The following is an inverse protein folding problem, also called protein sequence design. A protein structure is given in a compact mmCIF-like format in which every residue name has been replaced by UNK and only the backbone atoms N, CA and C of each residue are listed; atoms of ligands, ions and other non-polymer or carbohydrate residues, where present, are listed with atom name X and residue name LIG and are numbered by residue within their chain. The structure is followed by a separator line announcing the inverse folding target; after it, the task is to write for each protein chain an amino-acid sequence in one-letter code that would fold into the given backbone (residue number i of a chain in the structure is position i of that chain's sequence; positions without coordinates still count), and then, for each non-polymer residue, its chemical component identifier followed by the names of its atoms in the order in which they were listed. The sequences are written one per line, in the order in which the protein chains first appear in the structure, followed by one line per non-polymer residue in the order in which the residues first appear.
data_IF_981832303438
#
_entry.id   IF_981832303438
#
_cell.length_a   1.000
_cell.length_b   1.000
_cell.length_c   1.000
_cell.angle_alpha   90.00
_cell.angle_beta   90.00
_cell.angle_gamma   90.00
#
_symmetry.space_group_name_H-M   'P 1'
#
loop_
_entity.id
_entity.type
_entity.pdbx_description
1 polymer ?
#
# COMPACT_ATOMS: atom_id res chain seq x y z
N UNK A 1 21.00 -17.90 -7.81
CA UNK A 1 19.75 -17.22 -7.10
C UNK A 1 19.88 -15.46 -7.38
N UNK A 2 19.38 -14.78 -8.04
CA UNK A 2 19.52 -13.73 -8.12
C UNK A 2 18.89 -12.85 -6.65
N UNK A 3 19.25 -11.85 -6.53
CA UNK A 3 19.08 -10.89 -5.00
C UNK A 3 17.65 -10.79 -5.70
N UNK A 4 16.52 -10.57 -4.17
CA UNK A 4 15.94 -10.04 -4.65
C UNK A 4 15.78 -8.77 -4.08
N UNK A 5 15.44 -7.83 -4.33
CA UNK A 5 14.85 -6.34 -3.75
C UNK A 5 13.68 -5.91 -3.81
N UNK A 6 13.14 -4.78 -2.65
CA UNK A 6 11.36 -5.07 -2.27
C UNK A 6 11.57 -3.29 -2.74
N UNK A 7 10.69 -3.49 -3.75
CA UNK A 7 10.32 -1.70 -3.66
C UNK A 7 8.74 -2.04 -2.68
N UNK A 8 8.78 -0.39 -2.47
CA UNK A 8 6.91 -0.06 -1.55
C UNK A 8 6.67 1.04 -2.03
N UNK A 9 5.17 0.23 -2.27
CA UNK A 9 3.94 1.52 -2.82
C UNK A 9 2.73 1.16 -2.30
N UNK A 10 2.17 2.34 -2.10
CA UNK A 10 0.64 1.99 -1.81
C UNK A 10 -0.31 2.18 -2.54
N UNK A 11 -1.95 1.52 -2.68
CA UNK A 11 -2.86 2.25 -3.73
C UNK A 11 -3.81 3.50 -2.58
N UNK A 12 -3.65 4.30 -2.57
CA UNK A 12 -4.44 5.41 -1.79
C UNK A 12 -5.72 5.89 -2.65
N UNK A 13 -7.08 5.77 -1.79
CA UNK A 13 -7.72 5.48 -1.86
C UNK A 13 -9.40 7.02 -1.35
N UNK A 14 -9.13 7.67 -1.88
CA UNK A 14 -10.07 9.05 -1.18
C UNK A 14 -11.54 8.57 -1.75
N UNK A 15 -12.06 8.04 0.02
CA UNK A 15 -13.83 7.91 -0.01
C UNK A 15 -14.53 9.13 -0.29
N UNK A 16 -15.53 8.81 -0.99
CA UNK A 16 -16.76 9.92 -0.76
C UNK A 16 -17.22 9.92 0.77
N UNK A 17 -17.58 10.74 1.37
CA UNK A 17 -18.71 10.92 2.32
C UNK A 17 -19.43 9.99 2.80
N UNK A 18 -20.33 9.51 1.55
CA UNK A 18 -21.43 8.64 1.83
C UNK A 18 -21.33 7.82 0.46
N UNK A 19 -21.75 6.46 1.21
CA UNK A 19 -21.94 5.60 1.88
C UNK A 19 -20.75 5.49 2.59
N UNK A 20 -20.78 5.03 3.75
CA UNK A 20 -19.41 4.44 4.77
C UNK A 20 -19.25 3.01 4.10
N UNK A 21 -18.14 2.72 4.09
CA UNK A 21 -17.14 1.22 3.75
C UNK A 21 -18.24 0.22 4.17
N UNK A 22 -18.85 -0.55 3.53
CA UNK A 22 -19.26 -1.63 4.37
C UNK A 22 -18.07 -2.41 5.00
N UNK A 23 -17.44 -2.97 4.62
CA UNK A 23 -15.89 -3.25 5.26
C UNK A 23 -14.89 -2.74 5.23
N UNK A 24 -13.79 -2.62 5.97
CA UNK A 24 -12.54 -2.07 5.69
C UNK A 24 -10.99 -3.60 5.65
N UNK A 25 -11.53 -4.87 5.87
CA UNK A 25 -11.15 -5.69 5.24
C UNK A 25 -11.94 -6.62 4.14
N UNK A 26 -11.36 -7.34 3.59
CA UNK A 26 -11.21 -8.59 2.79
C UNK A 26 -10.53 -9.99 3.20
N UNK A 27 -11.62 -10.73 3.13
CA UNK A 27 -11.46 -11.97 2.84
C UNK A 27 -10.33 -12.38 1.87
N UNK A 28 -9.80 -13.70 2.16
CA UNK A 28 -8.83 -14.42 1.10
C UNK A 28 -9.59 -14.28 -0.68
N UNK A 29 -10.63 -14.74 -0.57
CA UNK A 29 -11.76 -15.22 -1.90
C UNK A 29 -11.99 -13.82 -2.76
N UNK A 30 -11.80 -12.64 -1.49
CA UNK A 30 -12.32 -11.31 -2.17
C UNK A 30 -11.16 -10.74 -2.42
N UNK A 31 -9.70 -10.89 -2.03
CA UNK A 31 -8.65 -9.86 -2.32
C UNK A 31 -8.08 -10.31 -3.76
N UNK A 32 -8.42 -11.58 -4.07
CA UNK A 32 -7.51 -11.89 -5.38
C UNK A 32 -8.22 -11.54 -6.82
N UNK A 33 -9.13 -11.10 -7.01
CA UNK A 33 -10.15 -10.46 -7.38
C UNK A 33 -9.75 -8.99 -7.55
N UNK A 34 -9.12 -8.30 -6.62
CA UNK A 34 -8.59 -6.54 -6.82
C UNK A 34 -6.91 -6.87 -6.85
N UNK A 35 -6.52 -7.84 -6.23
CA UNK A 35 -4.85 -8.23 -6.62
C UNK A 35 -4.85 -8.36 -8.26
N UNK A 36 -5.26 -9.21 -9.24
CA UNK A 36 -5.66 -9.36 -10.37
C UNK A 36 -5.18 -7.62 -10.91
N UNK A 37 -7.16 -7.00 -10.77
CA UNK A 37 -7.20 -5.72 -11.13
C UNK A 37 -6.03 -4.60 -10.91
N UNK A 38 -5.33 -4.78 -9.42
CA UNK A 38 -4.46 -3.50 -9.66
C UNK A 38 -2.93 -4.23 -10.13
N UNK A 39 -3.30 -5.26 -10.72
CA UNK A 39 -1.93 -6.15 -11.50
C UNK A 39 -2.11 -5.60 -12.77
N UNK A 40 -2.98 -5.36 -13.20
CA UNK A 40 -3.08 -5.16 -14.66
C UNK A 40 -3.03 -3.11 -14.99
N UNK A 41 -3.33 -2.37 -13.57
CA UNK A 41 -3.18 -1.10 -13.79
C UNK A 41 -1.33 -0.76 -13.51
N UNK A 42 -0.71 -1.51 -12.84
CA UNK A 42 0.74 -1.26 -12.64
C UNK A 42 1.26 -2.15 -13.70
N UNK A 43 1.33 -3.12 -14.24
CA UNK A 43 1.57 -3.24 -15.44
C UNK A 43 1.55 -2.55 -16.85
N UNK A 44 0.42 -1.47 -16.61
CA UNK A 44 -0.19 -0.31 -17.87
C UNK A 44 0.95 0.68 -17.04
N UNK A 45 1.41 0.84 -15.78
CA UNK A 45 2.22 1.90 -15.72
C UNK A 45 3.50 2.02 -15.80
N UNK A 46 3.76 1.05 -15.35
CA UNK A 46 5.39 0.04 -14.75
C UNK A 46 5.35 -0.94 -15.65
N UNK A 47 5.89 -0.57 -17.26
CA UNK A 47 6.39 -1.94 -18.10
C UNK A 47 7.53 -2.58 -17.66
N UNK A 48 7.93 -3.98 -17.56
CA UNK A 48 8.93 -4.66 -16.65
C UNK A 48 8.34 -5.10 -15.35
N UNK A 49 7.35 -4.77 -14.84
CA UNK A 49 6.50 -5.50 -13.62
C UNK A 49 6.30 -6.70 -13.55
N UNK A 50 6.20 -6.82 -15.15
CA UNK A 50 5.32 -8.13 -15.18
C UNK A 50 6.24 -9.04 -15.08
N UNK A 51 7.72 -8.95 -14.76
CA UNK A 51 8.47 -9.86 -14.11
C UNK A 51 8.91 -9.81 -12.68
N UNK A 52 8.13 -8.74 -11.79
CA UNK A 52 8.16 -9.08 -10.86
C UNK A 52 7.31 -9.76 -10.37
N UNK A 53 6.95 -10.10 -8.61
CA UNK A 53 6.40 -10.07 -7.72
C UNK A 53 5.46 -9.46 -6.65
N UNK A 54 4.01 -9.07 -6.98
CA UNK A 54 3.51 -8.28 -6.46
C UNK A 54 2.93 -8.64 -4.86
N UNK A 55 2.81 -8.02 -4.00
CA UNK A 55 2.12 -8.66 -2.72
C UNK A 55 1.49 -7.36 -2.76
N UNK A 56 -0.43 -7.51 -2.32
CA UNK A 56 -0.79 -6.83 -1.65
C UNK A 56 -1.82 -6.85 -0.23
N UNK A 57 -1.41 -6.14 0.90
CA UNK A 57 -2.39 -6.47 1.89
C UNK A 57 -3.77 -5.61 1.73
N UNK A 58 -4.77 -6.65 1.86
CA UNK A 58 -5.71 -6.36 1.75
C UNK A 58 -6.81 -5.49 2.99
N UNK A 59 -6.02 -4.68 3.64
CA UNK A 59 -7.01 -4.21 4.97
C UNK A 59 -6.87 -2.48 4.55
N UNK A 60 -8.10 -1.87 4.66
CA UNK A 60 -7.92 -0.31 4.04
C UNK A 60 -7.42 0.53 5.70
N UNK A 61 -5.90 0.14 5.36
CA UNK A 61 -4.93 1.32 6.57
C UNK A 61 -5.50 2.62 6.40
N UNK A 62 -5.30 3.61 7.14
CA UNK A 62 -5.17 4.87 7.88
C UNK A 62 -3.71 5.50 7.84
N UNK A 63 -3.48 6.32 7.49
CA UNK A 63 -1.87 7.05 7.09
C UNK A 63 -1.04 6.93 7.88
N UNK A 64 -1.99 7.09 9.19
CA UNK A 64 -1.49 7.04 10.82
C UNK A 64 -0.59 5.65 10.96
N UNK A 65 -1.52 4.47 10.43
CA UNK A 65 -1.13 3.03 10.35
C UNK A 65 -0.22 2.27 9.18
N UNK A 66 0.14 3.06 8.03
CA UNK A 66 0.90 2.93 7.25
C UNK A 66 2.22 3.18 7.80
N UNK A 67 2.17 4.95 8.10
CA UNK A 67 3.52 5.63 8.63
C UNK A 67 3.48 5.20 10.01
N UNK A 68 3.60 3.96 10.65
CA UNK A 68 4.56 3.47 12.14
C UNK A 68 5.66 3.49 11.54
N UNK A 69 6.49 3.68 12.58
CA UNK A 69 7.85 3.84 12.65
C UNK A 69 8.25 2.00 11.64
N UNK A 70 9.23 1.95 10.79
CA UNK A 70 9.67 0.89 10.28
C UNK A 70 8.69 0.50 9.40
N UNK A 71 7.54 1.34 8.59
CA UNK A 71 6.60 0.70 8.06
C UNK A 71 5.59 -0.65 8.17
N UNK A 72 5.59 -0.49 9.34
CA UNK A 72 5.28 -1.85 10.19
C UNK A 72 4.25 -2.88 9.22
N UNK A 73 3.08 -2.02 8.16
CA UNK A 73 2.03 -2.89 7.16
C UNK A 73 3.07 -3.68 6.14
N UNK A 74 4.07 -3.02 5.36
CA UNK A 74 5.04 -3.57 4.53
C UNK A 74 5.77 -4.29 5.44
N UNK A 75 6.45 -4.30 6.20
CA UNK A 75 7.35 -5.31 6.69
C UNK A 75 6.14 -6.63 7.82
N UNK A 76 5.68 -6.30 8.12
CA UNK A 76 4.52 -7.20 8.03
C UNK A 76 3.91 -7.76 6.36
N UNK A 77 3.74 -7.33 5.39
CA UNK A 77 3.34 -8.07 4.11
C UNK A 77 4.39 -8.78 3.90
N UNK A 78 6.26 -8.31 3.66
CA UNK A 78 7.07 -8.86 3.75
C UNK A 78 7.38 -9.87 4.48
N UNK A 79 7.54 -9.77 5.77
CA UNK A 79 7.03 -11.19 6.29
C UNK A 79 6.48 -12.50 6.25
N UNK A 80 5.00 -12.10 5.63
CA UNK A 80 4.24 -12.87 5.23
C UNK A 80 4.41 -13.94 3.81
N UNK A 81 4.72 -12.17 2.80
CA UNK A 81 5.57 -13.05 1.42
C UNK A 81 6.64 -14.18 1.65
N UNK A 82 7.37 -14.49 2.04
CA UNK A 82 8.30 -15.08 2.71
C UNK A 82 7.79 -16.62 2.05
N UNK A 83 6.72 -17.06 3.19
CA UNK A 83 6.31 -18.39 3.07
C UNK A 83 4.61 -18.10 1.78
N UNK A 84 4.86 -17.07 1.12
CA UNK A 84 3.90 -17.38 -0.16
C UNK A 84 5.08 -17.37 -1.38
N UNK A 85 3.76 -18.35 -2.22
CA UNK A 85 3.88 -18.91 -3.52
C UNK A 85 5.28 -17.65 -4.34
N UNK A 86 6.41 -18.21 -4.62
CA UNK A 86 7.46 -17.45 -5.47
C UNK A 86 7.31 -17.65 -7.01
N UNK A 87 7.40 -16.77 -7.99
CA UNK A 87 7.09 -16.65 -9.15
C UNK A 87 7.18 -15.28 -9.94
N UNK A 88 8.33 -15.52 -10.87
CA UNK A 88 8.28 -13.93 -11.99
C UNK A 88 6.54 -13.90 -12.21
N UNK A 89 6.20 -12.74 -12.06
CA UNK A 89 4.35 -11.78 -12.32
C UNK A 89 3.84 -12.76 -11.26
N UNK A 90 3.77 -13.32 -10.34
CA UNK A 90 3.27 -13.83 -9.09
C UNK A 90 2.40 -12.51 -8.53
N UNK A 91 1.18 -12.63 -8.45
CA UNK A 91 0.34 -11.82 -7.70
C UNK A 91 -0.57 -12.17 -6.37
N UNK A 92 -0.20 -11.83 -5.76
CA UNK A 92 -0.84 -12.56 -4.17
C UNK A 92 -1.62 -11.54 -3.57
N UNK A 93 -2.39 -11.76 -3.12
CA UNK A 93 -3.90 -10.96 -2.08
C UNK A 93 -3.68 -11.56 -0.26
N UNK A 94 -2.72 -10.97 0.49
CA UNK A 94 -3.14 -11.20 1.49
C UNK A 94 -4.05 -10.46 2.61
N UNK A 95 -5.17 -11.42 2.19
CA UNK A 95 -6.59 -11.46 3.19
C UNK A 95 -6.67 -12.04 4.46
N UNK A 96 -7.85 -11.81 4.94
CA UNK A 96 -8.46 -12.03 6.29
C UNK A 96 -8.76 -13.52 6.26
N UNK A 97 -8.81 -14.16 7.92
CA UNK A 97 -9.64 -15.02 7.91
C UNK A 97 -10.57 -15.17 8.92
N UNK A 98 -11.33 -15.67 8.38
CA UNK A 98 -12.87 -15.36 9.23
C UNK A 98 -12.70 -13.99 10.73
N UNK A 99 -12.68 -13.05 9.67
CA UNK A 99 -12.58 -11.54 9.76
C UNK A 99 -11.19 -10.95 10.60
N UNK A 100 -10.07 -12.36 10.61
CA UNK A 100 -8.87 -11.45 10.82
C UNK A 100 -8.00 -11.70 10.46
N UNK A 101 -7.22 -10.38 10.06
CA UNK A 101 -5.68 -10.60 9.29
C UNK A 101 -4.82 -11.34 10.01
N UNK A 102 -4.01 -11.84 9.23
CA UNK A 102 -3.02 -12.77 9.71
C UNK A 102 -1.33 -11.81 10.48
N UNK A 103 -1.53 -10.66 10.16
CA UNK A 103 -0.76 -9.64 10.67
C UNK A 103 -1.76 -8.60 11.76
N UNK A 104 -1.33 -8.01 12.66
CA UNK A 104 -1.65 -7.18 13.28
C UNK A 104 -1.35 -5.61 12.64
N UNK A 105 -0.30 -5.11 12.26
CA UNK A 105 0.04 -4.32 11.24
C UNK A 105 -0.90 -4.15 9.52
N UNK A 106 -1.31 -5.01 9.71
CA UNK A 106 -2.52 -4.97 8.33
C UNK A 106 -4.22 -5.23 8.60
N UNK A 107 -4.48 -5.23 10.09
CA UNK A 107 -5.60 -4.73 10.44
C UNK A 107 -5.66 -3.52 10.75
N UNK A 108 -6.92 -3.20 10.04
CA UNK A 108 -7.20 -1.33 10.28
C UNK A 108 -7.98 -1.61 11.90
N UNK A 109 -7.63 -0.49 12.33
CA UNK A 109 -7.90 -0.11 13.83
C UNK A 109 -9.44 1.11 13.70
N UNK A 110 -10.18 0.34 14.30
CA UNK A 110 -11.83 1.31 14.78
C UNK A 110 -11.48 2.61 14.61
N UNK A 111 -10.81 3.16 15.83
CA UNK A 111 -9.98 4.44 15.82
C UNK A 111 -9.95 5.25 14.75
N UNK A 112 -9.39 4.58 13.74
CA UNK A 112 -9.39 5.66 12.26
C UNK A 112 -10.48 5.25 11.24
N UNK A 113 -11.69 4.81 11.58
CA UNK A 113 -12.85 4.29 10.52
C UNK A 113 -13.52 5.45 9.59
N UNK A 114 -13.66 6.17 10.24
CA UNK A 114 -14.12 7.66 9.66
C UNK A 114 -13.40 8.24 8.81
N UNK A 115 -12.01 8.32 9.06
CA UNK A 115 -10.94 8.97 8.06
C UNK A 115 -11.45 8.96 6.20
N UNK A 116 -11.41 9.78 5.82
CA UNK A 116 -11.50 10.00 4.25
C UNK A 116 -10.67 9.76 3.26
N UNK A 117 -9.38 9.39 3.68
CA UNK A 117 -8.45 8.54 3.15
C UNK A 117 -8.17 7.06 3.39
N UNK A 118 -7.83 6.20 2.88
CA UNK A 118 -7.05 4.72 2.83
C UNK A 118 -6.38 4.40 2.08
N UNK A 119 -5.31 3.30 2.54
CA UNK A 119 -4.30 2.96 1.58
C UNK A 119 -4.64 1.36 2.07
N UNK A 120 -3.84 1.24 1.12
CA UNK A 120 -3.67 -0.49 0.92
C UNK A 120 -2.22 -0.53 0.16
N UNK A 121 -1.67 -1.19 1.67
CA UNK A 121 -0.15 -1.64 1.00
C UNK A 121 0.18 -2.13 0.28
N UNK A 122 1.28 -2.21 -0.53
CA UNK A 122 1.75 -3.06 -2.11
C UNK A 122 3.40 -3.29 -2.13
N UNK A 123 3.52 -4.74 -2.07
CA UNK A 123 4.73 -4.86 -2.20
C UNK A 123 5.51 -5.41 -3.57
N UNK A 124 6.42 -4.92 -3.91
CA UNK A 124 7.07 -5.43 -5.39
C UNK A 124 8.82 -5.90 -5.30
N UNK A 125 8.59 -7.11 -5.54
CA UNK A 125 9.77 -7.85 -5.66
C UNK A 125 10.48 -8.41 -7.00
N UNK A 126 11.20 -7.63 -6.95
CA UNK A 126 12.07 -7.83 -7.90
C UNK A 126 13.11 -8.45 -8.21
N UNK A 127 13.73 -8.98 -9.37
CA UNK A 127 15.21 -9.46 -9.52
C UNK A 127 16.16 -8.33 -9.38
N UNK A 128 17.38 -7.91 -8.10
CA UNK A 128 18.25 -7.10 -8.80
C UNK A 128 18.79 -6.38 -9.70
N UNK A 129 18.64 -6.95 -10.73
CA UNK A 129 19.28 -6.45 -12.20
C UNK A 129 17.95 -5.59 -12.49
N UNK A 130 16.34 -5.68 -12.57
CA UNK A 130 15.58 -5.32 -12.96
C UNK A 130 15.38 -4.38 -12.26
N UNK A 131 15.55 -4.05 -10.80
CA UNK A 131 14.72 -3.96 -9.61
C UNK A 131 15.39 -2.13 -9.22
N UNK A 132 16.35 -1.61 -9.95
CA UNK A 132 17.19 -0.14 -10.17
C UNK A 132 16.35 0.75 -11.06
N UNK A 133 15.94 0.10 -12.24
CA UNK A 133 15.30 0.72 -13.34
C UNK A 133 13.66 0.72 -13.48
N UNK A 134 13.22 -0.29 -12.81
CA UNK A 134 11.75 -0.16 -12.04
C UNK A 134 11.51 0.51 -10.99
N UNK A 135 11.96 0.67 -10.08
CA UNK A 135 12.22 1.80 -9.24
C UNK A 135 12.24 3.38 -8.87
N UNK A 136 13.50 3.50 -10.16
CA UNK A 136 13.28 4.62 -10.74
C UNK A 136 12.26 5.27 -11.64
N UNK A 137 11.31 4.05 -12.02
CA UNK A 137 10.31 4.36 -12.66
C UNK A 137 8.79 4.38 -12.07
N UNK A 138 9.38 4.14 -11.30
CA UNK A 138 7.89 3.62 -10.26
C UNK A 138 7.74 5.13 -9.28
N UNK A 139 9.00 5.35 -9.33
CA UNK A 139 8.78 7.08 -8.16
C UNK A 139 8.61 7.63 -9.54
N UNK A 140 9.59 7.76 -10.82
CA UNK A 140 8.55 8.85 -11.65
C UNK A 140 7.45 8.79 -12.18
N UNK A 141 6.53 7.65 -12.08
CA UNK A 141 5.51 7.45 -12.81
C UNK A 141 4.40 7.95 -12.35
N UNK A 142 4.60 7.15 -10.75
CA UNK A 142 3.71 6.89 -10.01
C UNK A 142 3.16 8.86 -9.33
N UNK A 143 4.38 9.84 -8.90
CA UNK A 143 4.49 10.73 -8.57
C UNK A 143 3.13 11.78 -9.72
N UNK A 144 3.24 11.04 -11.20
CA UNK A 144 2.36 12.51 -12.21
C UNK A 144 1.24 11.31 -12.47
N UNK A 145 0.95 10.16 -12.96
CA UNK A 145 0.28 9.49 -13.67
C UNK A 145 -0.32 7.97 -12.98
N UNK A 146 0.23 8.28 -11.51
CA UNK A 146 -0.64 6.82 -10.85
C UNK A 146 -2.03 6.52 -10.41
N UNK A 147 -2.99 7.42 -11.25
CA UNK A 147 -4.32 7.41 -11.13
C UNK A 147 -5.04 5.34 -11.44
N UNK A 148 -5.23 5.25 -10.75
CA UNK A 148 -6.20 3.80 -10.88
C UNK A 148 -7.19 3.54 -12.00
N UNK A 149 -6.92 2.92 -12.72
CA UNK A 149 -8.04 2.56 -13.64
C UNK A 149 -9.38 2.45 -13.48
N UNK A 150 -10.75 2.73 -14.11
CA UNK A 150 -12.13 2.59 -13.95
C UNK A 150 -12.24 1.04 -13.21
N UNK A 151 -11.69 0.32 -14.46
CA UNK A 151 -11.51 -1.13 -14.00
C UNK A 151 -11.26 -1.28 -12.27
N UNK A 152 -9.99 -0.95 -12.20
CA UNK A 152 -9.74 -0.90 -10.41
C UNK A 152 -10.18 -0.08 -9.46
N UNK A 153 -10.92 0.53 -9.75
CA UNK A 153 -11.79 1.80 -9.00
C UNK A 153 -12.85 0.88 -8.85
N UNK A 154 -13.47 0.43 -9.94
CA UNK A 154 -14.90 -0.20 -10.05
C UNK A 154 -14.89 -1.63 -8.75
N UNK A 155 -13.61 -2.76 -9.04
CA UNK A 155 -13.94 -3.73 -8.24
C UNK A 155 -13.11 -3.59 -6.90
N UNK A 156 -12.80 -1.99 -6.63
CA UNK A 156 -12.32 -1.45 -4.96
C UNK A 156 -13.54 -1.28 -4.67
N UNK A 157 -14.33 -0.63 -4.88
CA UNK A 157 -15.94 0.30 -4.69
C UNK A 157 -16.77 -1.42 -4.62
N UNK A 158 -16.66 -2.11 -5.42
CA UNK A 158 -17.86 -2.98 -4.63
C UNK A 158 -17.04 -4.02 -3.81
N UNK A 159 -15.59 -4.27 -3.84
CA UNK A 159 -15.21 -5.29 -3.01
C UNK A 159 -15.65 -5.10 -1.29
N UNK A 160 -15.23 -3.44 -0.75
CA UNK A 160 -15.54 -2.86 0.26
C UNK A 160 -17.07 -2.10 0.59
N UNK A 161 -17.73 -2.60 -0.52
CA UNK A 161 -18.89 -1.62 -0.43
C UNK A 161 -18.89 -0.40 0.05
N UNK A 162 -18.29 0.75 -1.09
CA UNK A 162 -17.26 2.16 -0.80
C UNK A 162 -17.78 2.71 -2.23
N UNK A 163 -17.91 4.02 -2.00
CA UNK A 163 -17.62 4.79 -3.32
C UNK A 163 -16.33 5.88 -2.75
N UNK A 164 -15.59 5.97 -4.34
CA UNK A 164 -14.77 6.54 -4.45
C UNK A 164 -14.59 8.03 -5.00
N UNK A 165 -13.64 8.87 -4.48
CA UNK A 165 -13.87 10.48 -5.23
C UNK A 165 -12.26 10.00 -6.11
N UNK A 166 -11.77 9.84 -5.65
CA UNK A 166 -10.00 9.15 -6.68
C UNK A 166 -9.53 8.12 -5.96
N UNK A 167 -8.82 7.44 -6.41
CA UNK A 167 -7.86 6.35 -6.22
C UNK A 167 -6.51 6.61 -7.17
N UNK A 168 -5.31 5.98 -6.38
CA UNK A 168 -4.21 6.28 -7.52
C UNK A 168 -3.21 5.53 -6.61
N UNK A 169 -2.07 5.17 -6.74
CA UNK A 169 -0.94 4.18 -6.44
C UNK A 169 0.51 5.62 -6.15
N UNK A 170 0.57 5.30 -5.57
CA UNK A 170 2.07 6.09 -4.65
C UNK A 170 3.26 5.31 -4.37
N UNK A 171 4.31 5.69 -4.39
CA UNK A 171 5.41 5.93 -3.99
C UNK A 171 5.22 5.51 -2.28
N UNK A 172 6.24 5.26 -1.62
CA UNK A 172 6.26 5.44 -0.50
C UNK A 172 7.13 6.75 0.06
N UNK A 173 7.72 7.16 -0.66
CA UNK A 173 8.21 8.50 -0.87
C UNK A 173 7.13 9.42 -1.07
N UNK A 174 6.27 9.35 -2.04
CA UNK A 174 5.09 10.24 -2.41
C UNK A 174 4.25 10.43 -1.19
N UNK A 175 4.08 9.32 -0.69
CA UNK A 175 2.75 9.06 0.84
C UNK A 175 3.78 9.99 1.99
N UNK A 176 5.04 9.95 2.24
CA UNK A 176 5.85 10.64 3.24
C UNK A 176 5.17 12.24 2.32
N UNK A 177 5.72 12.51 1.29
CA UNK A 177 6.02 13.84 0.81
C UNK A 177 4.64 14.54 0.74
N UNK A 178 3.58 13.42 0.82
CA UNK A 178 1.62 14.10 0.70
C UNK A 178 1.78 14.34 2.04
N UNK A 179 2.20 13.81 3.24
CA UNK A 179 2.04 13.84 4.42
C UNK A 179 2.79 14.61 5.06
N UNK A 180 3.36 14.88 4.99
CA UNK A 180 4.18 15.98 5.47
C UNK A 180 3.55 17.27 5.16
N UNK A 181 3.22 17.52 3.76
CA UNK A 181 2.55 19.01 3.36
C UNK A 181 0.88 18.65 4.17
N UNK A 182 0.40 17.70 4.47
CA UNK A 182 -0.89 17.33 5.12
C UNK A 182 -0.51 17.90 6.64
N UNK A 183 0.55 17.61 7.05
CA UNK A 183 1.10 18.28 8.62
C UNK A 183 0.93 19.47 8.87
N UNK A 184 1.65 20.38 7.33
CA UNK A 184 2.18 21.64 7.65
C UNK A 184 0.52 22.61 7.42
N UNK A 185 -0.38 22.15 6.32
CA UNK A 185 -1.26 22.70 6.42
C UNK A 185 -2.49 22.34 7.61
N UNK A 186 -1.64 21.01 8.76
CA UNK A 186 -3.04 21.42 9.41
C UNK A 186 -1.53 22.47 10.87
N UNK A 187 -1.08 23.13 10.50
CA UNK A 187 -0.20 23.69 11.14
C UNK A 187 1.00 23.02 12.20
N UNK A 188 1.23 21.65 11.61
CA UNK A 188 2.70 21.19 12.50
C UNK A 188 3.65 20.70 11.74
N UNK A 189 3.88 21.78 10.84
CA UNK A 189 5.00 21.51 9.98
C UNK A 189 6.28 21.10 10.74
N UNK A 190 6.54 22.05 12.29
CA UNK A 190 7.61 22.19 12.77
C UNK A 190 8.18 20.58 13.73
N UNK A 191 6.96 20.02 13.50
CA UNK A 191 7.10 18.47 14.20
C UNK A 191 7.60 17.72 13.07
N UNK A 192 7.73 17.44 12.21
CA UNK A 192 7.50 17.01 10.65
C UNK A 192 9.24 16.35 10.93
N UNK A 193 9.76 16.92 11.36
CA UNK A 193 11.54 16.23 11.16
C UNK A 193 11.63 15.01 12.18
N UNK A 194 10.52 15.41 13.21
CA UNK A 194 10.99 14.04 14.44
C UNK A 194 10.32 13.01 14.15
N UNK A 195 9.12 13.56 13.30
CA UNK A 195 8.34 12.16 13.23
C UNK A 195 8.95 10.92 12.20
N UNK A 196 9.72 12.16 10.77
CA UNK A 196 10.37 11.84 9.51
C UNK A 196 11.50 10.93 10.45
N UNK A 197 12.50 11.37 11.33
CA UNK A 197 13.51 10.98 11.60
C UNK A 197 13.12 9.18 12.42
N UNK A 198 11.51 9.45 13.27
CA UNK A 198 11.03 7.77 13.81
C UNK A 198 10.64 6.97 12.73
N UNK A 199 10.04 7.92 11.31
CA UNK A 199 9.56 6.69 10.30
C UNK A 199 10.92 5.89 9.82
N UNK A 200 11.56 6.78 9.26
CA UNK A 200 13.49 6.26 8.43
C UNK A 200 14.40 5.78 9.48
N UNK A 201 14.24 5.81 10.67
CA UNK A 201 14.95 5.15 11.60
C UNK A 201 14.86 4.77 13.25
N UNK A 202 13.91 3.40 12.60
CA UNK A 202 13.20 2.51 13.54
C UNK A 202 13.85 2.22 14.79
N UNK A 203 15.17 2.08 14.59
CA UNK A 203 16.12 1.07 15.46
C UNK A 203 16.70 1.88 16.41
N UNK A 204 16.57 3.42 16.35
CA UNK A 204 16.65 3.98 17.50
C UNK A 204 16.02 4.64 18.62
N UNK A 205 14.54 4.29 18.36
CA UNK A 205 13.55 4.45 19.09
C UNK A 205 13.35 3.15 19.92
N UNK A 206 14.00 1.94 19.87
CA UNK A 206 13.88 0.50 20.65
C UNK A 206 15.43 0.24 21.46
N UNK A 207 16.01 1.25 21.82
CA UNK A 207 16.79 1.83 23.08
C UNK A 207 16.38 2.46 24.03
N UNK A 208 14.67 1.85 24.49
CA UNK A 208 14.70 2.28 25.96
C UNK A 208 14.19 0.70 26.96
#
# INVERSE_FOLDING_TARGET
MSAIVTLHAVLACELSPQPAPERLLLERAGGDALAGAIAEDLQRLLPGIEHARLLLGTGLLDAAEMLRPGFAAHAALAELGLRLPRGHGAVVAVGAHHGRMPAAALAPAAEFSDAPMRYLPLLIEAEAEHADALGTRLEQVLANAGEASAHSADVLMRSYGLRLQHARYLSLTDLLALTCVQYEHAGFAAHWPLIEAALLTPRAARRR
#
